data_IF_386574889184
#
_entry.id   IF_386574889184
#
_cell.length_a   1.000
_cell.length_b   1.000
_cell.length_c   1.000
_cell.angle_alpha   90.00
_cell.angle_beta   90.00
_cell.angle_gamma   90.00
#
_symmetry.space_group_name_H-M   'P 1'
#
loop_
_entity.id
_entity.type
_entity.pdbx_description
1 polymer ?
#
# COMPACT_ATOMS: atom_id res chain seq x y z
N UNK A 1 -53.69 -43.85 -29.05
CA UNK A 1 -52.62 -44.54 -29.86
C UNK A 1 -51.34 -44.09 -30.06
N UNK A 2 -49.79 -44.25 -30.36
CA UNK A 2 -49.29 -44.88 -29.33
C UNK A 2 -47.99 -44.17 -28.98
N UNK A 3 -47.43 -44.54 -27.67
CA UNK A 3 -46.93 -43.42 -27.34
C UNK A 3 -45.18 -44.38 -27.64
N UNK A 4 -44.18 -43.93 -28.04
CA UNK A 4 -42.88 -44.46 -27.95
C UNK A 4 -42.17 -44.06 -27.11
N UNK A 5 -41.98 -45.22 -26.39
CA UNK A 5 -40.90 -44.59 -25.37
C UNK A 5 -39.95 -45.58 -25.68
N UNK A 6 -39.09 -44.81 -26.26
CA UNK A 6 -37.64 -45.45 -26.27
C UNK A 6 -36.92 -45.76 -24.87
N UNK A 7 -36.33 -46.64 -24.24
CA UNK A 7 -35.68 -47.31 -23.00
C UNK A 7 -34.54 -47.02 -23.52
N UNK A 8 -33.77 -46.00 -22.87
CA UNK A 8 -32.17 -45.49 -22.68
C UNK A 8 -32.14 -46.51 -21.87
N UNK A 9 -31.17 -47.74 -21.98
CA UNK A 9 -30.61 -48.84 -20.93
C UNK A 9 -29.43 -47.87 -20.90
N UNK A 10 -28.82 -46.79 -19.70
CA UNK A 10 -27.47 -46.88 -19.37
C UNK A 10 -27.12 -47.53 -18.38
N UNK A 11 -25.51 -48.39 -18.58
CA UNK A 11 -25.11 -48.94 -18.08
C UNK A 11 -24.26 -48.19 -17.61
N UNK A 12 -24.16 -48.19 -15.64
CA UNK A 12 -23.18 -48.17 -15.10
C UNK A 12 -22.13 -48.55 -15.20
N UNK A 13 -21.04 -47.85 -15.77
CA UNK A 13 -19.71 -48.59 -15.97
C UNK A 13 -19.04 -47.93 -14.54
N UNK A 14 -18.97 -48.39 -13.71
CA UNK A 14 -18.08 -48.44 -12.11
C UNK A 14 -16.53 -48.73 -12.37
N UNK A 15 -15.71 -47.55 -12.75
CA UNK A 15 -14.65 -48.11 -12.97
C UNK A 15 -13.66 -47.03 -11.87
N UNK A 16 -13.86 -47.84 -10.78
CA UNK A 16 -12.49 -47.79 -9.84
C UNK A 16 -11.62 -48.70 -10.08
N UNK A 17 -10.70 -48.38 -11.11
CA UNK A 17 -9.37 -49.14 -10.87
C UNK A 17 -8.32 -48.17 -11.83
N UNK A 18 -7.57 -47.39 -10.64
CA UNK A 18 -6.45 -47.08 -11.19
C UNK A 18 -5.27 -47.72 -11.51
N UNK A 19 -5.13 -48.21 -13.01
CA UNK A 19 -3.92 -48.81 -13.63
C UNK A 19 -3.53 -47.99 -14.51
N UNK A 20 -1.86 -47.32 -13.78
CA UNK A 20 -1.02 -46.72 -14.33
C UNK A 20 -0.41 -47.96 -15.28
N UNK A 21 -0.51 -47.96 -16.49
CA UNK A 21 0.14 -49.07 -17.59
C UNK A 21 1.20 -47.89 -18.17
N UNK A 22 2.27 -47.86 -17.65
CA UNK A 22 3.35 -47.36 -18.61
C UNK A 22 3.29 -48.31 -20.01
N UNK A 23 3.78 -47.63 -21.15
CA UNK A 23 4.06 -48.80 -22.02
C UNK A 23 5.44 -47.49 -22.86
N UNK A 24 6.32 -48.34 -22.99
CA UNK A 24 7.34 -47.37 -23.65
C UNK A 24 7.84 -47.52 -25.24
N UNK A 25 8.18 -46.56 -25.77
CA UNK A 25 9.24 -46.62 -26.31
C UNK A 25 9.41 -45.18 -27.65
N UNK A 26 9.94 -44.55 -27.29
CA UNK A 26 10.69 -43.45 -27.92
C UNK A 26 12.12 -43.10 -27.61
N UNK A 27 13.59 -43.77 -28.06
CA UNK A 27 14.69 -43.70 -28.42
C UNK A 27 15.18 -42.23 -28.39
N UNK A 28 15.67 -41.45 -27.22
CA UNK A 28 16.32 -40.45 -27.36
C UNK A 28 17.50 -40.60 -26.41
N UNK A 29 18.33 -41.46 -26.80
CA UNK A 29 19.86 -41.37 -26.73
C UNK A 29 20.50 -39.81 -27.24
N UNK A 30 21.60 -39.47 -26.50
CA UNK A 30 22.81 -38.14 -27.06
C UNK A 30 21.73 -36.30 -26.43
N UNK A 31 21.44 -36.45 -24.98
CA UNK A 31 21.97 -34.98 -25.18
C UNK A 31 22.33 -34.87 -23.64
N UNK A 32 23.84 -35.33 -23.36
CA UNK A 32 24.63 -34.92 -22.47
C UNK A 32 24.74 -33.09 -22.42
N UNK A 33 23.92 -32.74 -21.63
CA UNK A 33 23.64 -31.28 -20.96
C UNK A 33 24.03 -31.23 -19.47
N UNK A 34 25.01 -31.84 -19.11
CA UNK A 34 25.82 -31.05 -17.47
C UNK A 34 26.57 -30.36 -18.35
N UNK A 35 25.49 -29.08 -18.26
CA UNK A 35 26.33 -27.95 -17.83
C UNK A 35 26.17 -27.70 -16.21
N UNK A 36 27.28 -27.79 -16.00
CA UNK A 36 28.19 -27.45 -14.31
C UNK A 36 27.69 -26.03 -13.96
N UNK A 37 26.85 -25.69 -13.77
CA UNK A 37 26.75 -24.02 -12.94
C UNK A 37 27.50 -23.88 -12.01
N UNK A 38 28.86 -24.23 -12.09
CA UNK A 38 29.65 -23.47 -11.16
C UNK A 38 28.89 -22.61 -9.62
N UNK A 39 29.19 -23.40 -8.23
CA UNK A 39 28.50 -22.45 -6.98
C UNK A 39 29.04 -21.12 -7.26
N UNK A 40 27.89 -20.59 -7.45
CA UNK A 40 28.19 -19.02 -7.48
C UNK A 40 28.68 -18.66 -6.35
N UNK A 41 30.07 -18.20 -5.60
CA UNK A 41 30.47 -17.83 -4.74
C UNK A 41 29.82 -16.79 -3.70
N UNK A 42 29.11 -16.79 -3.00
CA UNK A 42 28.25 -16.41 -1.71
C UNK A 42 29.61 -15.44 -1.41
N UNK A 43 29.62 -13.95 -2.47
CA UNK A 43 30.18 -13.31 -1.73
C UNK A 43 29.04 -12.38 -0.98
N UNK A 44 29.86 -12.60 0.52
CA UNK A 44 29.22 -12.20 2.05
C UNK A 44 28.91 -10.87 1.71
N UNK A 45 28.81 -9.80 0.36
CA UNK A 45 28.32 -8.64 0.77
C UNK A 45 27.21 -8.01 0.17
N UNK A 46 26.35 -8.09 1.72
CA UNK A 46 25.08 -7.95 2.51
C UNK A 46 25.20 -6.28 2.19
N UNK A 47 25.05 -5.98 1.54
CA UNK A 47 24.64 -4.31 1.43
C UNK A 47 23.28 -3.88 0.95
N UNK A 48 22.73 -4.71 1.99
CA UNK A 48 20.92 -4.18 2.38
C UNK A 48 21.14 -2.65 2.22
N UNK A 49 19.92 -2.03 2.04
CA UNK A 49 20.24 -0.36 2.58
C UNK A 49 20.63 -0.27 4.04
N UNK A 50 21.68 0.39 4.37
CA UNK A 50 22.59 0.76 6.02
C UNK A 50 21.45 1.79 6.06
N UNK A 51 20.70 1.47 7.01
CA UNK A 51 19.81 2.45 8.39
C UNK A 51 21.24 3.08 9.09
N UNK A 52 21.77 3.85 8.15
CA UNK A 52 22.85 4.74 8.87
C UNK A 52 21.93 5.48 10.24
N UNK A 53 22.52 5.64 11.47
CA UNK A 53 21.83 6.61 12.43
C UNK A 53 22.46 7.53 11.95
N UNK A 54 21.80 8.75 12.01
CA UNK A 54 21.76 9.70 11.42
C UNK A 54 23.10 11.28 11.55
N UNK A 55 23.78 10.42 13.40
CA UNK A 55 24.76 10.65 13.75
C UNK A 55 26.10 10.14 13.26
N UNK A 56 25.92 8.75 12.71
CA UNK A 56 27.35 7.91 12.13
C UNK A 56 27.45 8.75 10.71
N UNK A 57 26.56 8.66 9.59
CA UNK A 57 26.70 9.64 8.84
C UNK A 57 26.81 10.80 8.35
N UNK A 58 27.26 11.79 9.51
CA UNK A 58 27.59 12.79 9.59
C UNK A 58 28.95 12.92 10.13
N UNK A 59 29.47 11.64 11.02
CA UNK A 59 30.76 11.81 11.30
C UNK A 59 31.52 10.90 10.41
N UNK A 60 31.27 10.01 9.17
CA UNK A 60 31.91 9.51 8.14
C UNK A 60 32.21 10.41 7.00
N UNK A 61 31.98 11.35 7.02
CA UNK A 61 32.05 13.02 5.93
C UNK A 61 33.30 13.22 6.29
N UNK A 62 34.58 13.10 5.56
CA UNK A 62 36.31 13.48 5.65
C UNK A 62 35.70 15.31 5.47
N UNK A 63 36.25 15.72 7.02
CA UNK A 63 35.80 17.45 7.06
C UNK A 63 34.47 17.37 7.83
N UNK A 64 33.64 16.86 8.41
CA UNK A 64 32.76 17.13 9.24
C UNK A 64 32.54 17.74 11.27
N UNK A 65 34.14 16.94 11.09
CA UNK A 65 34.40 16.80 12.52
C UNK A 65 35.55 18.09 12.59
N UNK A 66 36.34 18.55 11.42
CA UNK A 66 36.17 19.92 11.55
C UNK A 66 35.25 21.04 11.47
N UNK A 67 33.89 21.26 12.57
CA UNK A 67 34.04 23.12 12.82
C UNK A 67 34.99 23.77 11.89
N UNK A 68 34.18 24.12 10.70
CA UNK A 68 34.56 25.33 10.07
C UNK A 68 34.59 26.43 11.33
N UNK A 69 36.21 26.56 11.98
CA UNK A 69 35.82 27.54 12.92
C UNK A 69 35.82 29.15 12.02
N UNK A 70 33.94 29.03 12.90
CA UNK A 70 33.89 30.54 12.42
C UNK A 70 34.80 31.57 13.02
N UNK A 71 35.41 32.00 11.83
CA UNK A 71 36.48 33.00 12.00
C UNK A 71 36.12 33.98 13.29
N UNK A 72 37.41 34.29 14.71
CA UNK A 72 36.70 34.60 15.78
C UNK A 72 36.25 36.42 15.38
N UNK A 73 34.77 36.37 15.58
CA UNK A 73 33.87 37.15 15.32
C UNK A 73 35.05 38.23 16.23
N UNK A 74 35.40 39.43 15.20
CA UNK A 74 36.13 40.76 15.76
C UNK A 74 35.43 40.90 16.93
N UNK A 75 36.28 41.22 17.80
CA UNK A 75 35.87 41.52 19.25
C UNK A 75 34.75 43.27 19.16
N UNK A 76 33.89 42.45 19.55
CA UNK A 76 32.20 43.40 19.45
C UNK A 76 33.07 44.43 20.46
N UNK A 77 33.94 46.11 19.70
CA UNK A 77 34.53 47.22 20.61
C UNK A 77 33.24 47.28 21.18
N UNK A 78 33.93 47.03 22.79
CA UNK A 78 33.07 47.60 23.85
C UNK A 78 32.91 48.65 24.25
N UNK A 79 32.83 49.41 23.15
CA UNK A 79 32.15 50.86 24.36
C UNK A 79 31.40 51.01 24.83
N UNK A 80 31.22 50.93 25.43
CA UNK A 80 30.28 50.95 26.91
C UNK A 80 30.24 52.69 26.28
N UNK A 81 29.65 52.98 25.66
CA UNK A 81 29.12 54.26 25.32
C UNK A 81 27.51 53.77 25.35
N UNK A 82 26.91 54.66 26.44
CA UNK A 82 25.59 54.65 26.77
C UNK A 82 24.64 54.62 25.70
N UNK A 83 25.70 55.65 24.73
CA UNK A 83 25.03 56.36 23.27
C UNK A 83 24.13 55.18 22.47
N UNK A 84 24.13 54.18 22.01
CA UNK A 84 23.63 52.82 21.42
C UNK A 84 22.94 52.18 22.45
N UNK A 85 21.73 53.15 22.21
CA UNK A 85 20.26 52.72 22.72
C UNK A 85 19.62 52.80 21.09
N UNK A 86 18.89 51.58 21.36
CA UNK A 86 18.10 51.20 20.14
C UNK A 86 17.00 52.16 20.48
N UNK A 87 16.71 52.98 18.92
CA UNK A 87 15.60 54.21 18.78
C UNK A 87 14.91 53.32 18.23
N UNK A 88 13.66 52.84 18.33
CA UNK A 88 12.52 52.50 17.91
C UNK A 88 11.65 53.88 17.44
N UNK A 89 10.73 53.73 16.14
CA UNK A 89 9.98 54.56 15.91
C UNK A 89 8.93 53.83 15.08
N UNK A 90 7.70 54.91 15.29
CA UNK A 90 6.66 54.43 14.76
C UNK A 90 6.46 54.76 13.04
N UNK A 91 5.32 54.03 12.31
CA UNK A 91 4.90 54.30 10.95
C UNK A 91 4.46 55.75 10.80
N UNK A 92 4.77 56.53 11.61
CA UNK A 92 4.43 57.65 11.36
C UNK A 92 5.52 58.63 11.52
N UNK A 93 7.01 57.80 12.23
CA UNK A 93 8.38 57.97 12.23
C UNK A 93 8.53 58.97 13.57
N UNK A 94 7.49 58.76 14.63
CA UNK A 94 8.08 59.07 16.03
C UNK A 94 8.45 57.93 16.79
N UNK A 95 9.64 58.95 17.72
CA UNK A 95 10.42 57.56 18.64
C UNK A 95 9.19 57.55 19.64
N UNK A 96 9.35 55.97 19.72
CA UNK A 96 8.53 55.22 20.96
C UNK A 96 9.89 54.06 21.75
N UNK A 97 9.02 54.69 23.31
CA UNK A 97 9.72 53.34 23.90
C UNK A 97 10.22 51.78 23.61
N UNK A 98 11.17 51.50 23.97
CA UNK A 98 11.24 49.92 23.96
C UNK A 98 9.88 48.57 23.95
N UNK A 99 9.08 49.22 25.58
CA UNK A 99 7.86 48.30 25.83
C UNK A 99 6.49 49.10 24.75
N UNK A 100 6.68 49.74 24.12
CA UNK A 100 5.71 50.41 23.18
C UNK A 100 5.94 49.56 22.10
N UNK A 101 7.17 49.26 21.51
CA UNK A 101 7.79 48.60 20.28
C UNK A 101 7.17 47.19 20.41
N UNK A 102 7.34 46.44 21.47
CA UNK A 102 7.03 45.55 21.92
C UNK A 102 5.80 44.93 21.91
N UNK A 103 4.70 45.65 22.61
CA UNK A 103 3.44 45.72 22.66
C UNK A 103 2.38 45.99 20.74
N UNK A 104 3.07 46.85 20.24
CA UNK A 104 3.01 46.66 18.61
C UNK A 104 3.38 45.70 18.16
N UNK A 105 4.76 45.16 18.36
CA UNK A 105 5.13 44.10 17.73
C UNK A 105 3.98 42.37 17.75
N UNK A 106 4.35 42.42 19.42
CA UNK A 106 3.64 41.20 19.67
C UNK A 106 2.24 41.08 19.25
N UNK A 107 1.35 42.30 18.96
CA UNK A 107 0.31 42.31 18.30
C UNK A 107 -0.01 42.25 17.11
N UNK A 108 1.23 41.89 16.23
CA UNK A 108 1.47 41.77 14.88
C UNK A 108 1.84 39.99 14.82
N UNK A 109 2.37 39.65 15.77
CA UNK A 109 2.96 37.93 15.81
C UNK A 109 1.14 37.47 15.30
N UNK A 110 1.23 36.75 14.96
CA UNK A 110 0.45 37.00 13.45
C UNK A 110 -1.01 35.97 13.77
N UNK A 111 -1.95 36.75 13.95
CA UNK A 111 -3.24 36.27 13.52
C UNK A 111 -3.11 35.94 12.30
N UNK A 112 -2.60 36.03 11.00
CA UNK A 112 -2.30 35.56 9.89
C UNK A 112 -2.02 33.86 9.74
N UNK A 113 -0.94 33.80 10.85
CA UNK A 113 -0.27 32.39 10.29
C UNK A 113 -0.49 31.00 11.54
N UNK A 114 -1.91 31.69 12.01
CA UNK A 114 -3.00 30.81 12.49
C UNK A 114 -4.13 30.54 11.39
N UNK A 115 -4.71 31.39 10.86
CA UNK A 115 -5.24 31.69 10.09
C UNK A 115 -5.53 31.39 8.77
N UNK A 116 -4.00 31.09 8.28
CA UNK A 116 -3.58 30.92 6.84
C UNK A 116 -3.28 29.53 7.18
N UNK A 117 -2.98 28.71 8.18
CA UNK A 117 -2.07 26.85 8.73
C UNK A 117 -3.73 26.12 8.45
N UNK A 118 -4.74 27.23 8.60
CA UNK A 118 -5.84 26.11 9.33
C UNK A 118 -6.98 25.71 7.50
N UNK A 119 -6.60 26.62 6.64
CA UNK A 119 -6.96 26.23 6.15
C UNK A 119 -6.82 25.37 4.99
N UNK A 120 -6.72 24.03 5.11
CA UNK A 120 -6.75 22.67 4.78
C UNK A 120 -6.98 22.80 2.97
N UNK A 121 -5.33 22.50 2.84
CA UNK A 121 -5.12 22.83 1.08
C UNK A 121 -5.66 21.31 0.56
N UNK A 122 -6.88 21.43 0.11
CA UNK A 122 -7.48 20.74 -0.11
C UNK A 122 -7.46 19.71 -1.45
N UNK A 123 -6.31 21.30 -2.25
CA UNK A 123 -5.88 20.67 -3.91
C UNK A 123 -4.51 19.45 -3.31
N UNK A 124 -3.80 19.75 -1.87
CA UNK A 124 -2.37 18.87 -1.61
C UNK A 124 -2.94 17.11 -1.18
N UNK A 125 -4.09 17.12 -0.78
CA UNK A 125 -4.58 15.57 -0.41
C UNK A 125 -5.01 14.75 -1.72
N UNK A 126 -4.65 13.45 -1.79
CA UNK A 126 -5.48 12.60 -2.98
C UNK A 126 -6.86 12.41 -2.71
N UNK A 127 -7.52 12.01 -3.66
CA UNK A 127 -9.03 11.82 -3.66
C UNK A 127 -9.28 10.66 -2.60
N UNK A 128 -8.48 9.64 -3.36
CA UNK A 128 -8.78 8.39 -2.25
C UNK A 128 -8.20 8.38 -0.53
N UNK A 129 -7.45 9.56 -0.53
CA UNK A 129 -7.39 9.63 1.13
C UNK A 129 -8.03 10.25 1.81
N UNK A 130 -9.00 11.21 1.05
CA UNK A 130 -9.72 11.91 1.67
C UNK A 130 -11.14 10.87 2.22
N UNK A 131 -11.67 10.34 0.80
CA UNK A 131 -12.86 9.42 0.74
C UNK A 131 -12.00 8.06 1.93
N UNK A 132 -11.05 7.84 1.57
CA UNK A 132 -10.66 6.74 2.84
C UNK A 132 -10.97 7.06 4.41
N UNK A 133 -10.64 9.05 4.65
CA UNK A 133 -10.61 9.27 6.04
C UNK A 133 -12.10 9.58 6.24
N UNK A 134 -12.97 10.03 5.10
CA UNK A 134 -14.59 10.40 5.38
C UNK A 134 -14.96 8.86 6.11
N UNK A 135 -14.31 7.97 4.83
CA UNK A 135 -15.24 6.31 5.45
C UNK A 135 -14.64 5.96 6.78
N UNK A 136 -13.46 6.35 7.26
CA UNK A 136 -12.77 5.90 8.97
C UNK A 136 -13.78 6.66 9.55
N UNK A 137 -13.48 7.96 9.55
CA UNK A 137 -14.21 9.06 10.14
C UNK A 137 -16.20 8.48 10.62
N UNK A 138 -16.61 7.71 9.17
CA UNK A 138 -18.04 7.68 9.48
C UNK A 138 -18.13 6.31 10.50
N UNK A 139 -17.08 5.63 10.07
CA UNK A 139 -16.96 3.94 10.90
C UNK A 139 -17.08 3.96 12.38
N UNK A 140 -16.07 5.05 12.86
CA UNK A 140 -15.29 5.42 14.05
C UNK A 140 -16.68 5.91 14.69
N UNK A 141 -17.70 6.71 14.09
CA UNK A 141 -18.61 7.59 14.69
C UNK A 141 -19.89 6.26 14.64
N UNK A 142 -20.07 5.34 14.17
CA UNK A 142 -20.62 4.04 14.18
C UNK A 142 -20.10 3.31 15.04
N UNK A 143 -19.04 3.23 15.17
CA UNK A 143 -18.43 1.83 16.49
C UNK A 143 -18.69 2.91 17.75
N UNK A 144 -18.32 3.83 17.76
CA UNK A 144 -18.66 4.85 19.10
C UNK A 144 -20.13 5.20 19.97
N UNK A 145 -21.47 4.67 18.67
CA UNK A 145 -22.38 4.08 18.94
C UNK A 145 -22.87 3.24 19.57
N UNK A 146 -21.97 1.96 19.10
CA UNK A 146 -22.36 0.51 19.32
C UNK A 146 -21.83 -0.13 20.85
N UNK A 147 -22.46 -0.80 21.28
CA UNK A 147 -22.08 -1.52 23.27
C UNK A 147 -20.40 -2.05 22.43
N UNK A 148 -20.10 -2.39 23.82
CA UNK A 148 -18.40 -2.72 23.67
C UNK A 148 -18.82 -4.62 22.98
N UNK A 149 -19.52 -5.10 24.16
CA UNK A 149 -20.13 -6.47 23.71
C UNK A 149 -21.05 -6.50 22.67
N UNK A 150 -21.10 -7.49 21.52
CA UNK A 150 -22.49 -7.53 20.75
C UNK A 150 -22.11 -9.34 21.21
N UNK A 151 -23.55 -9.38 21.60
CA UNK A 151 -23.70 -10.52 22.24
C UNK A 151 -24.69 -11.61 21.15
N UNK A 152 -25.80 -11.05 20.54
CA UNK A 152 -26.26 -11.49 18.89
C UNK A 152 -26.23 -11.20 17.73
N UNK A 153 -26.52 -12.14 16.87
CA UNK A 153 -26.38 -10.91 15.40
C UNK A 153 -27.18 -9.19 15.32
N UNK A 154 -26.38 -8.30 15.24
CA UNK A 154 -27.31 -7.21 15.32
C UNK A 154 -27.74 -6.75 13.72
N UNK A 155 -28.66 -6.43 13.57
CA UNK A 155 -29.48 -5.98 12.06
C UNK A 155 -29.06 -5.72 11.66
N UNK A 156 -27.79 -4.95 11.63
CA UNK A 156 -26.85 -3.97 10.83
C UNK A 156 -25.23 -5.52 10.01
N UNK A 157 -25.04 -6.19 11.16
CA UNK A 157 -24.51 -7.69 10.61
C UNK A 157 -25.45 -8.75 10.02
N UNK A 158 -26.85 -9.05 10.45
CA UNK A 158 -27.85 -9.66 9.70
C UNK A 158 -27.78 -8.97 7.97
N UNK A 159 -27.81 -7.50 7.50
CA UNK A 159 -27.94 -7.17 6.64
C UNK A 159 -26.33 -7.38 5.94
N UNK A 160 -25.36 -7.45 6.28
CA UNK A 160 -23.74 -7.59 5.65
C UNK A 160 -23.95 -9.57 5.39
N UNK A 161 -24.04 -9.98 6.19
CA UNK A 161 -24.05 -11.38 5.93
C UNK A 161 -25.39 -11.86 4.56
N UNK A 162 -26.30 -10.92 4.82
CA UNK A 162 -27.62 -11.19 3.25
C UNK A 162 -26.77 -10.51 2.40
N UNK A 163 -26.10 -9.60 1.99
CA UNK A 163 -24.95 -9.44 1.38
C UNK A 163 -24.34 -10.11 0.73
N UNK A 164 -23.43 -10.97 1.30
CA UNK A 164 -22.39 -11.53 1.24
C UNK A 164 -22.64 -12.88 -0.43
N UNK A 165 -22.18 -11.80 -1.26
CA UNK A 165 -22.00 -13.08 -2.40
C UNK A 165 -22.04 -14.42 -1.51
N UNK A 166 -22.02 -15.78 -2.60
CA UNK A 166 -21.67 -17.02 -1.77
C UNK A 166 -21.07 -17.52 -3.83
N UNK A 167 -20.01 -18.11 -3.12
CA UNK A 167 -19.51 -18.85 -4.58
C UNK A 167 -20.39 -20.33 -4.44
N UNK A 168 -20.90 -20.82 -5.68
CA UNK A 168 -21.62 -21.89 -5.89
C UNK A 168 -22.86 -21.54 -5.42
N UNK A 169 -23.61 -20.63 -5.14
CA UNK A 169 -24.81 -20.82 -4.51
C UNK A 169 -25.94 -19.92 -5.98
N UNK A 170 -26.85 -21.40 -6.38
CA UNK A 170 -27.12 -20.91 -8.03
C UNK A 170 -28.49 -19.71 -7.51
N UNK A 171 -29.18 -19.53 -6.36
CA UNK A 171 -29.70 -18.64 -6.52
C UNK A 171 -29.22 -17.02 -6.88
N UNK A 172 -28.05 -16.83 -6.30
CA UNK A 172 -26.93 -15.63 -6.36
C UNK A 172 -27.33 -15.36 -7.77
N UNK A 173 -26.15 -16.68 -8.59
CA UNK A 173 -26.44 -16.74 -9.88
C UNK A 173 -27.71 -15.75 -10.77
N UNK A 174 -28.97 -15.98 -10.23
CA UNK A 174 -30.12 -16.23 -10.73
C UNK A 174 -30.62 -14.78 -10.83
N UNK A 175 -30.23 -13.70 -9.65
CA UNK A 175 -30.54 -12.68 -9.22
C UNK A 175 -29.31 -11.40 -9.76
N UNK A 176 -28.01 -11.82 -10.11
CA UNK A 176 -26.88 -11.41 -10.52
C UNK A 176 -27.58 -10.80 -12.03
N UNK A 177 -28.25 -11.20 -12.52
CA UNK A 177 -28.46 -11.13 -13.66
C UNK A 177 -29.30 -9.96 -14.18
N UNK A 178 -28.21 -8.79 -14.64
CA UNK A 178 -28.76 -7.42 -15.27
C UNK A 178 -30.23 -7.58 -16.31
N UNK A 179 -30.69 -7.04 -16.34
CA UNK A 179 -31.96 -7.29 -17.76
C UNK A 179 -31.22 -6.66 -18.95
N UNK A 180 -31.12 -7.89 -19.57
CA UNK A 180 -30.55 -7.46 -21.26
C UNK A 180 -29.34 -8.07 -21.34
N UNK A 181 -28.37 -8.99 -20.43
CA UNK A 181 -27.12 -9.77 -20.83
C UNK A 181 -27.92 -11.12 -20.45
N UNK A 182 -27.70 -11.75 -21.32
CA UNK A 182 -28.05 -13.15 -21.35
C UNK A 182 -26.65 -13.74 -21.96
N UNK A 183 -25.80 -14.41 -21.30
CA UNK A 183 -24.58 -14.87 -20.95
C UNK A 183 -24.59 -16.44 -19.81
N UNK A 184 -24.00 -17.45 -20.18
CA UNK A 184 -24.13 -18.44 -19.27
C UNK A 184 -22.65 -18.33 -18.54
N UNK A 185 -22.12 -17.68 -19.15
CA UNK A 185 -20.90 -17.56 -17.87
C UNK A 185 -21.02 -16.47 -17.02
N UNK A 186 -21.51 -16.47 -15.70
CA UNK A 186 -21.43 -15.73 -14.53
C UNK A 186 -19.95 -15.72 -14.12
N UNK A 187 -19.14 -14.75 -15.15
CA UNK A 187 -17.54 -14.08 -15.03
C UNK A 187 -17.54 -12.95 -15.90
N UNK A 188 -18.27 -11.90 -15.69
CA UNK A 188 -18.37 -11.01 -16.14
C UNK A 188 -18.02 -9.79 -15.28
N UNK A 189 -16.50 -8.86 -15.34
CA UNK A 189 -16.14 -8.04 -14.54
C UNK A 189 -17.56 -6.87 -14.54
N UNK A 190 -18.11 -6.98 -13.90
CA UNK A 190 -19.48 -5.70 -13.54
C UNK A 190 -18.84 -4.71 -13.48
N UNK A 191 -18.26 -3.65 -14.40
CA UNK A 191 -17.83 -2.33 -14.18
C UNK A 191 -18.96 -1.87 -13.04
N UNK A 192 -18.63 -1.64 -11.77
CA UNK A 192 -19.62 -0.98 -10.67
C UNK A 192 -19.30 0.53 -11.23
N UNK A 193 -19.61 1.09 -11.98
CA UNK A 193 -20.70 2.64 -12.01
C UNK A 193 -19.60 2.64 -13.78
N UNK A 194 -20.15 4.35 -14.21
CA UNK A 194 -19.56 4.68 -15.42
C UNK A 194 -18.30 5.21 -15.55
N UNK A 195 -17.41 4.55 -14.58
CA UNK A 195 -15.91 4.76 -14.76
C UNK A 195 -15.65 3.64 -15.89
N UNK A 196 -14.69 3.80 -16.87
CA UNK A 196 -14.10 3.17 -17.69
C UNK A 196 -13.14 2.09 -16.93
N UNK A 197 -12.79 1.13 -17.00
CA UNK A 197 -11.81 0.44 -16.55
C UNK A 197 -10.99 0.00 -17.54
N UNK A 198 -9.83 -1.00 -17.34
CA UNK A 198 -8.43 -0.91 -18.08
C UNK A 198 -9.63 -2.27 -19.13
N UNK A 199 -9.28 -2.51 -20.16
CA UNK A 199 -9.07 -3.58 -21.14
C UNK A 199 -8.61 -4.38 -20.72
N UNK A 200 -7.12 -4.40 -19.87
CA UNK A 200 -6.50 -5.36 -20.00
C UNK A 200 -5.88 -5.83 -18.67
N UNK A 201 -6.02 -7.06 -17.80
CA UNK A 201 -5.33 -7.52 -17.11
C UNK A 201 -3.67 -6.59 -16.56
N UNK A 202 -3.97 -6.18 -15.26
CA UNK A 202 -2.62 -5.61 -14.97
C UNK A 202 -2.13 -7.22 -14.08
N UNK A 203 -0.50 -6.45 -14.18
CA UNK A 203 0.35 -7.09 -13.51
C UNK A 203 0.17 -6.97 -12.31
N UNK A 204 0.13 -7.78 -10.79
CA UNK A 204 -0.29 -7.86 -9.67
C UNK A 204 0.57 -6.26 -9.12
N UNK A 205 0.33 -5.76 -7.98
CA UNK A 205 0.97 -4.72 -7.37
C UNK A 205 0.61 -4.57 -5.59
N UNK A 206 1.52 -4.16 -4.85
CA UNK A 206 1.51 -4.47 -3.72
C UNK A 206 0.06 -3.70 -3.24
N UNK A 207 -0.46 -2.73 -3.67
CA UNK A 207 -1.21 -1.86 -3.37
C UNK A 207 -2.91 -2.31 -3.88
N UNK A 208 -2.24 -3.51 -5.08
CA UNK A 208 -3.77 -4.09 -5.92
C UNK A 208 -4.36 -2.53 -6.49
N UNK A 209 -4.09 -1.87 -6.61
CA UNK A 209 -4.19 -0.58 -7.81
C UNK A 209 -4.69 -0.79 -9.24
N UNK A 210 -5.68 -1.12 -9.87
CA UNK A 210 -5.92 -1.67 -10.87
C UNK A 210 -5.71 -0.27 -11.97
N UNK A 211 -5.34 -0.67 -13.40
CA UNK A 211 -4.22 0.65 -14.20
C UNK A 211 -5.56 1.39 -14.17
N UNK A 212 -5.12 2.90 -14.93
CA UNK A 212 -6.23 3.37 -15.52
C UNK A 212 -6.39 2.80 -16.77
N UNK A 213 -7.89 3.65 -17.34
CA UNK A 213 -8.60 2.59 -18.54
C UNK A 213 -8.06 3.26 -19.47
N UNK A 214 -6.91 3.73 -19.87
CA UNK A 214 -6.13 4.26 -21.02
C UNK A 214 -4.94 3.26 -21.18
N UNK A 215 -4.76 2.48 -20.24
CA UNK A 215 -3.35 1.70 -19.78
C UNK A 215 -3.43 0.82 -21.61
N UNK A 216 -2.47 0.76 -21.97
CA UNK A 216 -2.09 0.11 -23.17
C UNK A 216 -1.97 -1.59 -23.14
N UNK A 217 -1.72 -1.81 -21.94
CA UNK A 217 -1.21 -3.56 -21.37
C UNK A 217 0.38 -3.63 -21.67
N UNK A 218 0.91 -2.59 -22.00
CA UNK A 218 2.34 -2.81 -22.49
C UNK A 218 3.28 -2.42 -20.76
N UNK A 219 3.84 -3.50 -20.34
CA UNK A 219 4.84 -3.44 -19.05
C UNK A 219 5.93 -2.44 -19.65
N UNK A 220 6.30 -1.05 -18.49
CA UNK A 220 7.54 0.03 -18.74
C UNK A 220 7.98 -0.39 -17.29
N UNK A 221 7.97 -0.98 -16.87
CA UNK A 221 8.74 -1.16 -14.78
C UNK A 221 9.85 -1.59 -15.28
N UNK A 222 10.89 -1.49 -14.27
CA UNK A 222 11.96 -2.38 -13.73
C UNK A 222 11.94 -3.45 -13.08
N UNK A 223 10.89 -4.09 -13.05
CA UNK A 223 10.77 -5.54 -12.53
C UNK A 223 10.35 -5.25 -10.83
N UNK A 224 10.47 -4.44 -10.71
CA UNK A 224 10.62 -4.04 -8.58
C UNK A 224 9.28 -4.96 -8.04
N UNK A 225 8.40 -4.82 -8.10
CA UNK A 225 6.71 -5.34 -8.01
C UNK A 225 7.09 -6.49 -8.06
N UNK A 226 7.68 -7.51 -9.10
CA UNK A 226 8.13 -8.88 -8.99
C UNK A 226 8.94 -9.10 -8.07
N UNK A 227 10.35 -8.42 -8.02
CA UNK A 227 11.27 -8.79 -7.10
C UNK A 227 10.63 -8.70 -5.70
N UNK A 228 9.73 -7.91 -5.95
CA UNK A 228 9.29 -7.58 -3.93
C UNK A 228 8.29 -9.12 -3.82
N UNK A 229 7.90 -9.24 -4.75
CA UNK A 229 6.74 -10.41 -4.18
C UNK A 229 7.98 -12.04 -4.28
N UNK A 230 9.18 -12.19 -4.80
CA UNK A 230 9.46 -13.44 -4.72
C UNK A 230 10.35 -12.86 -3.37
N UNK A 231 10.94 -11.87 -3.11
CA UNK A 231 11.69 -11.60 -1.96
C UNK A 231 10.02 -12.02 -0.68
N UNK A 232 9.06 -11.22 -0.92
CA UNK A 232 8.27 -11.50 -0.05
C UNK A 232 7.83 -12.98 0.56
N UNK A 233 7.70 -13.82 -0.33
CA UNK A 233 7.34 -14.93 -0.38
C UNK A 233 8.50 -15.98 -0.10
N UNK A 234 9.83 -15.33 -0.24
CA UNK A 234 11.16 -16.39 -0.03
C UNK A 234 10.99 -16.10 1.71
N UNK A 235 10.84 -15.00 2.32
CA UNK A 235 11.18 -14.25 3.64
C UNK A 235 9.90 -15.35 4.09
N UNK A 236 8.54 -15.63 3.98
CA UNK A 236 7.50 -16.12 4.65
C UNK A 236 7.89 -18.05 4.42
N UNK A 237 8.20 -18.23 3.45
CA UNK A 237 8.89 -19.55 3.63
C UNK A 237 9.74 -20.04 4.35
N UNK A 238 10.92 -19.00 4.77
CA UNK A 238 12.02 -19.02 5.90
C UNK A 238 11.23 -18.87 6.94
N UNK A 239 10.33 -18.24 7.08
CA UNK A 239 9.91 -18.01 8.62
C UNK A 239 8.95 -19.18 9.19
N UNK A 240 8.59 -19.91 7.55
CA UNK A 240 7.43 -20.91 8.31
C UNK A 240 8.83 -22.32 8.60
N UNK A 241 10.30 -22.41 7.85
CA UNK A 241 10.79 -23.26 7.71
C UNK A 241 11.25 -23.19 9.46
N UNK A 242 11.80 -21.99 9.67
CA UNK A 242 12.47 -21.69 11.27
C UNK A 242 10.93 -22.13 11.92
N UNK A 243 10.04 -21.95 12.34
CA UNK A 243 8.90 -22.26 12.91
C UNK A 243 8.64 -23.72 13.10
N UNK A 244 8.86 -24.58 11.70
CA UNK A 244 8.75 -26.08 11.72
C UNK A 244 10.40 -27.02 12.67
N UNK A 245 11.20 -26.25 12.11
CA UNK A 245 12.60 -26.70 12.62
C UNK A 245 12.54 -26.50 14.33
N UNK A 246 12.16 -25.20 14.88
CA UNK A 246 12.03 -24.79 15.98
C UNK A 246 11.09 -25.77 16.86
N UNK A 247 10.06 -25.84 16.49
CA UNK A 247 8.68 -27.04 17.21
C UNK A 247 9.28 -28.31 16.97
N UNK A 248 10.25 -28.85 16.38
CA UNK A 248 10.93 -30.12 16.14
C UNK A 248 12.07 -30.03 17.16
N UNK A 249 12.52 -29.48 17.58
CA UNK A 249 13.89 -29.68 18.25
C UNK A 249 12.65 -29.39 19.97
N UNK A 250 11.74 -29.57 19.94
CA UNK A 250 11.17 -29.31 21.24
C UNK A 250 10.56 -30.85 21.57
#
# INVERSE_FOLDING_TARGET
MKRNKRAFNATIIDNDELDFTSAKHGDVSDLDHTEYVAPLEESDADDGPVVVNAAEFVADIPGSAEERRRSPTPPRRTVLNDDDDVIYRDKSGRRITREQWLLLHEKRKPKSARAESTQELSWGKGLVQKVNHEAQEAEERRLAQQPLNRYDIDEEYDRELKARGRWSDPMFCSESRRPGITSPKCVYFASDGDTPKCRFAAVPNRFNIEPGYRWDGVIRGKGYEERWFKAEASRKAKQKEMYLNNIADM
#
